data_IF_936920870270
#
_entry.id   IF_936920870270
#
_cell.length_a   1.000
_cell.length_b   1.000
_cell.length_c   1.000
_cell.angle_alpha   90.00
_cell.angle_beta   90.00
_cell.angle_gamma   90.00
#
_symmetry.space_group_name_H-M   'P 1'
#
loop_
_entity.id
_entity.type
_entity.pdbx_description
1 polymer ?
#
# COMPACT_ATOMS: atom_id res chain seq x y z
N UNK A 1 10.44 -7.95 9.50
CA UNK A 1 9.59 -8.80 9.53
C UNK A 1 9.23 -9.42 7.70
N UNK A 2 9.12 -8.20 6.67
CA UNK A 2 8.51 -8.58 5.71
C UNK A 2 9.50 -9.19 5.06
N UNK A 3 10.86 -9.04 5.36
CA UNK A 3 12.04 -9.85 4.06
C UNK A 3 12.26 -11.29 4.55
N UNK A 4 11.97 -11.14 6.10
CA UNK A 4 12.13 -12.91 6.35
C UNK A 4 10.63 -13.83 5.90
N UNK A 5 9.63 -13.04 5.88
CA UNK A 5 8.36 -13.83 5.45
C UNK A 5 9.01 -14.06 3.94
N UNK A 6 9.04 -13.29 3.29
CA UNK A 6 9.15 -13.28 1.80
C UNK A 6 10.45 -14.70 1.28
N UNK A 7 11.62 -14.71 2.35
CA UNK A 7 12.36 -16.20 2.38
C UNK A 7 11.51 -17.63 2.72
N UNK A 8 10.53 -17.01 3.67
CA UNK A 8 9.80 -18.65 3.64
C UNK A 8 8.56 -18.63 2.91
N UNK A 9 8.49 -17.56 1.52
CA UNK A 9 7.59 -17.87 0.66
C UNK A 9 6.04 -17.36 0.62
N UNK A 10 6.04 -16.38 1.93
CA UNK A 10 4.55 -15.38 2.17
C UNK A 10 4.63 -14.49 1.35
N UNK A 11 3.11 -14.58 0.92
CA UNK A 11 2.93 -13.17 -0.12
C UNK A 11 3.04 -11.92 0.57
N UNK A 12 3.46 -11.55 1.23
CA UNK A 12 3.42 -10.00 1.74
C UNK A 12 3.67 -9.05 0.90
N UNK A 13 2.65 -7.87 1.04
CA UNK A 13 2.53 -7.19 0.06
C UNK A 13 4.25 -5.74 0.36
N UNK A 14 4.78 -5.35 -0.57
CA UNK A 14 5.77 -4.89 -0.72
C UNK A 14 5.69 -3.38 -0.26
N UNK A 15 3.97 -2.56 -0.59
CA UNK A 15 3.47 -1.56 -0.05
C UNK A 15 3.61 -0.90 1.19
N UNK A 16 2.80 -1.94 1.53
CA UNK A 16 3.31 -1.29 3.62
C UNK A 16 3.91 -1.51 4.30
N UNK A 17 5.23 -2.52 3.45
CA UNK A 17 6.98 -2.05 4.13
C UNK A 17 7.40 -1.00 3.48
N UNK A 18 6.99 -0.18 2.67
CA UNK A 18 7.68 1.04 2.09
C UNK A 18 7.11 2.03 3.16
N UNK A 19 5.83 1.82 2.75
CA UNK A 19 5.01 3.24 4.09
C UNK A 19 5.49 3.06 5.88
N UNK A 20 5.63 1.56 5.81
CA UNK A 20 6.18 1.54 7.32
C UNK A 20 7.89 1.68 7.63
N UNK A 21 8.57 1.71 7.10
CA UNK A 21 9.70 1.72 6.76
C UNK A 21 10.06 3.37 6.63
N UNK A 22 9.40 4.24 5.82
CA UNK A 22 9.32 5.63 5.97
C UNK A 22 8.88 6.19 6.56
N UNK A 23 8.09 5.95 7.29
CA UNK A 23 6.87 6.29 8.30
C UNK A 23 8.15 6.72 9.93
N UNK A 24 8.60 4.95 9.55
CA UNK A 24 9.72 5.07 10.84
C UNK A 24 10.32 5.52 10.96
N UNK A 25 10.96 6.06 10.18
CA UNK A 25 12.72 6.98 9.76
C UNK A 25 12.12 8.56 10.01
N UNK A 26 10.75 8.76 9.53
CA UNK A 26 10.62 10.35 9.95
C UNK A 26 9.98 10.47 11.40
N UNK A 27 9.58 9.77 11.69
CA UNK A 27 8.91 9.59 13.09
C UNK A 27 10.20 9.47 13.82
N UNK A 28 11.43 8.32 13.31
CA UNK A 28 12.45 8.87 14.46
C UNK A 28 13.68 10.47 14.57
N UNK A 29 13.20 10.34 13.21
CA UNK A 29 14.32 12.03 13.40
C UNK A 29 12.88 13.26 13.47
N UNK A 30 11.80 12.97 13.51
CA UNK A 30 10.90 13.81 14.28
C UNK A 30 11.36 13.72 16.01
N UNK A 31 11.30 12.90 16.30
CA UNK A 31 11.83 12.51 17.81
C UNK A 31 12.84 13.64 18.17
N UNK A 32 13.84 13.15 17.31
CA UNK A 32 15.09 14.15 18.20
C UNK A 32 14.50 15.99 18.11
N UNK A 33 13.79 16.40 17.56
CA UNK A 33 13.10 18.06 17.60
C UNK A 33 11.73 17.90 18.56
N UNK A 34 10.82 16.74 18.80
CA UNK A 34 10.04 16.91 20.25
C UNK A 34 8.92 17.62 19.66
N UNK A 35 8.45 17.55 18.45
CA UNK A 35 7.46 18.30 17.87
C UNK A 35 6.03 17.78 18.62
N UNK A 36 5.38 18.80 18.77
CA UNK A 36 3.68 18.37 18.88
C UNK A 36 2.90 17.18 18.28
N UNK A 37 2.24 16.52 18.93
CA UNK A 37 1.49 15.64 18.30
C UNK A 37 0.77 16.07 16.99
N UNK A 38 0.40 16.73 16.90
CA UNK A 38 -0.14 17.61 15.34
C UNK A 38 0.68 17.42 14.93
N UNK A 39 1.71 18.13 14.69
CA UNK A 39 3.10 18.17 13.94
C UNK A 39 3.79 16.91 13.65
N UNK A 40 3.56 16.07 14.63
CA UNK A 40 4.09 14.49 14.24
C UNK A 40 3.23 13.82 12.93
N UNK A 41 1.58 14.18 13.52
CA UNK A 41 0.74 13.65 12.23
C UNK A 41 1.05 14.20 10.73
N UNK A 42 1.16 15.75 10.61
CA UNK A 42 1.11 15.91 9.29
C UNK A 42 2.65 15.21 8.77
N UNK A 43 3.23 15.37 9.33
CA UNK A 43 4.63 14.71 9.04
C UNK A 43 4.83 13.14 8.69
N UNK A 44 3.69 12.46 9.45
CA UNK A 44 3.62 10.95 9.07
C UNK A 44 2.73 11.04 7.49
N UNK A 45 1.51 12.13 7.33
CA UNK A 45 0.95 11.95 6.12
C UNK A 45 2.35 12.61 5.03
N UNK A 46 2.82 13.51 5.36
CA UNK A 46 3.59 13.72 4.27
C UNK A 46 4.97 12.57 4.10
N UNK A 47 4.92 11.72 4.99
CA UNK A 47 6.09 10.48 4.87
C UNK A 47 5.57 9.32 3.76
N UNK A 48 3.96 9.16 4.50
CA UNK A 48 3.35 8.00 3.38
C UNK A 48 3.36 8.94 2.15
N UNK A 49 2.90 9.79 1.57
CA UNK A 49 2.64 10.79 -0.13
C UNK A 49 4.57 10.59 -0.35
N UNK A 50 5.20 10.42 0.19
CA UNK A 50 6.60 10.25 -0.39
C UNK A 50 7.05 9.34 -0.50
N UNK A 51 6.61 8.28 0.43
CA UNK A 51 6.80 6.68 0.22
C UNK A 51 5.82 6.36 -1.35
N UNK A 52 4.69 6.84 -1.33
CA UNK A 52 4.37 6.15 -2.53
C UNK A 52 4.75 6.93 -3.66
N UNK A 53 4.72 8.29 -3.67
CA UNK A 53 5.57 9.05 -5.03
C UNK A 53 6.65 8.44 -5.41
N UNK A 54 7.90 7.53 -4.76
CA UNK A 54 9.05 7.29 -4.39
C UNK A 54 8.65 6.21 -5.25
N UNK A 55 8.01 5.25 -4.84
CA UNK A 55 7.78 3.75 -5.18
C UNK A 55 6.91 3.71 -6.45
N UNK A 56 5.91 4.31 -6.43
CA UNK A 56 5.23 3.99 -7.83
C UNK A 56 5.40 5.09 -8.99
N UNK A 57 6.05 6.14 -8.95
CA UNK A 57 5.89 6.91 -9.66
C UNK A 57 4.77 7.50 -9.82
N UNK A 58 3.85 8.08 -8.94
CA UNK A 58 2.58 8.62 -8.77
C UNK A 58 2.60 9.55 -7.90
N UNK A 59 2.87 10.85 -7.73
CA UNK A 59 2.84 11.71 -6.48
C UNK A 59 1.61 12.23 -6.23
N UNK A 60 1.23 12.96 -7.34
CA UNK A 60 0.09 13.68 -6.88
C UNK A 60 -1.35 11.77 -6.20
N UNK A 61 -1.28 10.81 -7.09
CA UNK A 61 -2.22 9.69 -6.42
C UNK A 61 -1.33 9.30 -4.70
N UNK A 62 0.00 9.27 -4.67
CA UNK A 62 0.26 9.40 -3.05
C UNK A 62 -0.42 10.33 -2.04
N UNK A 63 -0.19 11.82 -3.13
CA UNK A 63 -0.65 12.46 -1.94
C UNK A 63 -2.16 12.11 -1.58
N UNK A 64 -3.13 12.04 -2.29
CA UNK A 64 -4.50 11.74 -1.97
C UNK A 64 -4.68 10.68 -0.93
N UNK A 65 -3.96 9.25 -1.41
CA UNK A 65 -3.79 8.09 -0.25
C UNK A 65 -3.41 8.72 0.59
N UNK A 66 -2.16 9.37 1.07
CA UNK A 66 -2.04 9.47 2.60
C UNK A 66 -2.84 10.80 3.17
N UNK A 67 -3.53 11.38 2.62
CA UNK A 67 -4.39 12.25 2.98
C UNK A 67 -5.99 11.71 3.78
N UNK A 68 -6.28 10.61 2.77
CA UNK A 68 -7.17 9.44 3.29
C UNK A 68 -6.89 8.32 4.41
N UNK A 69 -5.31 7.63 4.35
CA UNK A 69 -5.00 6.85 4.56
C UNK A 69 -5.27 7.32 6.37
N UNK A 70 -4.46 8.15 7.23
CA UNK A 70 -3.94 8.57 8.16
C UNK A 70 -5.64 8.37 9.29
N UNK A 71 -6.86 9.21 9.14
CA UNK A 71 -8.21 9.30 9.60
C UNK A 71 -9.03 9.15 8.55
N UNK A 72 -9.65 8.16 8.36
CA UNK A 72 -10.93 7.63 8.13
C UNK A 72 -12.27 8.44 8.18
N UNK A 73 -12.42 9.22 6.64
CA UNK A 73 -13.73 10.40 6.85
C UNK A 73 -13.47 11.94 7.42
N UNK A 74 -11.55 11.70 7.23
CA UNK A 74 -11.62 13.70 8.05
C UNK A 74 -9.91 13.71 6.89
N UNK A 75 -10.49 14.53 5.84
CA UNK A 75 -9.25 15.16 4.88
C UNK A 75 -8.35 16.07 5.76
N UNK A 76 -7.08 16.00 6.12
CA UNK A 76 -6.51 17.04 6.78
C UNK A 76 -5.82 18.06 5.29
N UNK A 77 -6.20 19.12 5.23
CA UNK A 77 -6.11 19.76 3.78
C UNK A 77 -4.82 20.99 4.42
N UNK A 78 -4.17 20.43 5.17
CA UNK A 78 -3.04 21.58 5.85
C UNK A 78 -1.72 21.15 5.43
N UNK A 79 -1.77 19.33 5.69
CA UNK A 79 -0.85 18.71 4.62
C UNK A 79 -0.79 18.81 3.23
N UNK A 80 -1.41 19.05 2.82
CA UNK A 80 -1.52 18.81 1.12
C UNK A 80 -0.09 19.43 0.60
N UNK A 81 0.53 20.73 0.86
CA UNK A 81 1.26 21.14 0.37
C UNK A 81 2.68 20.13 0.97
N UNK A 82 2.71 20.14 2.05
CA UNK A 82 3.84 19.64 2.75
C UNK A 82 3.45 17.71 1.82
N UNK A 83 2.60 17.46 1.62
CA UNK A 83 2.51 15.88 1.31
C UNK A 83 2.87 16.12 -0.13
N UNK A 84 2.56 16.98 -1.07
CA UNK A 84 3.45 16.96 -2.53
C UNK A 84 4.24 17.49 -2.53
N UNK A 85 4.78 18.47 -1.90
CA UNK A 85 6.46 18.94 -2.34
C UNK A 85 6.92 17.34 -1.46
N UNK A 86 6.68 16.61 -0.62
CA UNK A 86 7.34 15.35 -0.36
C UNK A 86 7.46 14.58 -1.51
N UNK A 87 6.06 14.06 -2.14
CA UNK A 87 6.13 12.59 -3.13
C UNK A 87 6.53 13.91 -4.66
N UNK A 88 6.74 14.22 -4.48
CA UNK A 88 7.52 15.38 -5.99
C UNK A 88 8.91 14.52 -5.48
N UNK A 89 9.36 15.25 -4.47
CA UNK A 89 11.08 15.43 -4.08
C UNK A 89 11.14 13.75 -4.14
N UNK A 90 10.58 12.91 -3.65
CA UNK A 90 10.78 11.54 -3.68
C UNK A 90 11.11 11.01 -4.85
N UNK A 91 9.95 11.25 -6.01
CA UNK A 91 9.58 10.81 -7.47
C UNK A 91 11.49 11.52 -8.01
N UNK A 92 10.92 12.37 -8.03
CA UNK A 92 12.84 13.05 -8.57
C UNK A 92 13.97 12.08 -8.02
N UNK A 93 13.92 12.36 -6.78
CA UNK A 93 14.91 11.33 -5.92
C UNK A 93 15.23 9.77 -6.78
N UNK A 94 14.34 8.93 -6.86
CA UNK A 94 14.04 8.13 -7.75
C UNK A 94 14.47 7.84 -8.91
N UNK A 95 14.08 9.60 -9.62
CA UNK A 95 14.54 9.04 -11.03
C UNK A 95 15.69 9.20 -11.46
N UNK A 96 16.70 10.43 -10.45
CA UNK A 96 17.73 10.72 -10.61
C UNK A 96 19.09 9.44 -10.17
N UNK A 97 18.55 8.64 -9.60
CA UNK A 97 19.20 7.63 -9.24
C UNK A 97 19.18 6.48 -10.19
N UNK A 98 17.99 6.48 -11.35
CA UNK A 98 18.15 5.60 -12.36
C UNK A 98 17.53 3.99 -11.77
N UNK A 99 16.47 4.62 -10.53
CA UNK A 99 15.59 3.17 -10.23
C UNK A 99 14.22 3.34 -10.96
N UNK A 100 13.76 1.96 -11.21
CA UNK A 100 12.57 1.77 -12.13
C UNK A 100 11.66 1.94 -10.66
N UNK A 101 10.86 2.45 -11.53
CA UNK A 101 9.28 2.57 -10.29
C UNK A 101 8.72 0.95 -10.48
N UNK A 102 7.87 0.73 -9.42
CA UNK A 102 7.63 -0.51 -9.75
C UNK A 102 6.13 -0.66 -9.99
N UNK A 103 6.43 0.11 -11.97
CA UNK A 103 5.64 0.48 -12.52
C UNK A 103 5.21 -0.65 -13.84
N UNK A 104 5.15 -1.25 -13.94
CA UNK A 104 5.59 -3.18 -15.31
C UNK A 104 5.35 -2.30 -16.45
N UNK A 105 4.15 -1.78 -16.73
CA UNK A 105 4.24 -1.12 -18.30
C UNK A 105 3.80 0.64 -18.60
N UNK A 106 4.62 0.52 -19.07
CA UNK A 106 4.78 2.35 -19.95
C UNK A 106 3.16 2.39 -20.79
N UNK A 107 2.29 2.95 -20.18
CA UNK A 107 1.45 3.33 -21.04
C UNK A 107 1.61 4.50 -22.33
N UNK A 108 1.64 4.22 -23.37
CA UNK A 108 1.71 5.69 -24.21
C UNK A 108 1.10 6.61 -23.76
N UNK A 109 1.29 7.88 -24.69
CA UNK A 109 0.57 8.99 -24.38
C UNK A 109 -0.99 8.88 -24.62
N UNK A 110 -1.78 9.19 -23.50
CA UNK A 110 -2.95 8.94 -23.13
C UNK A 110 -4.12 10.26 -23.91
N UNK A 111 -4.70 10.32 -24.60
CA UNK A 111 -5.44 11.29 -24.82
C UNK A 111 -6.63 11.46 -23.61
N UNK A 112 -6.87 12.46 -23.18
CA UNK A 112 -8.06 12.66 -21.97
C UNK A 112 -9.32 13.20 -23.19
N UNK A 113 -10.21 12.28 -23.36
CA UNK A 113 -11.18 12.37 -23.66
C UNK A 113 -12.64 12.57 -22.83
N UNK A 114 -13.63 13.01 -23.41
CA UNK A 114 -14.93 12.29 -22.82
C UNK A 114 -15.03 10.78 -22.74
N UNK A 115 -14.63 10.32 -23.29
CA UNK A 115 -14.82 8.56 -23.15
C UNK A 115 -13.88 8.08 -21.80
N UNK A 116 -12.79 8.65 -22.05
CA UNK A 116 -11.97 8.46 -21.25
C UNK A 116 -12.41 8.16 -19.88
N UNK A 117 -13.11 9.36 -19.65
CA UNK A 117 -13.44 9.79 -18.21
C UNK A 117 -14.36 8.97 -17.70
N UNK A 118 -15.51 8.72 -18.67
CA UNK A 118 -15.96 7.84 -18.78
C UNK A 118 -16.13 6.39 -17.81
N UNK A 119 -15.04 5.73 -19.08
CA UNK A 119 -14.01 4.40 -18.30
C UNK A 119 -13.68 4.52 -16.78
N UNK A 120 -12.90 5.95 -16.57
CA UNK A 120 -12.41 5.92 -15.43
C UNK A 120 -13.60 6.00 -14.15
N UNK A 121 -14.58 6.65 -14.37
CA UNK A 121 -15.46 6.64 -13.76
C UNK A 121 -16.17 4.81 -13.10
N UNK A 122 -16.63 4.62 -14.55
CA UNK A 122 -17.39 3.03 -14.36
C UNK A 122 -15.84 1.89 -13.42
N UNK A 123 -14.50 2.22 -14.09
CA UNK A 123 -13.60 1.68 -13.33
C UNK A 123 -13.62 1.72 -11.72
N UNK A 124 -13.62 2.74 -11.32
CA UNK A 124 -13.58 3.34 -9.99
C UNK A 124 -14.62 3.16 -9.10
N UNK A 125 -15.79 2.91 -9.34
CA UNK A 125 -17.47 2.69 -8.86
C UNK A 125 -17.04 0.95 -8.82
N UNK A 126 -16.37 0.18 -10.29
CA UNK A 126 -16.08 -1.07 -10.04
C UNK A 126 -15.02 -1.71 -9.04
N UNK A 127 -13.68 -0.76 -8.71
CA UNK A 127 -12.34 -0.92 -7.94
C UNK A 127 -13.26 -0.46 -6.44
N UNK A 128 -13.82 0.15 -6.09
CA UNK A 128 -14.58 0.64 -4.95
C UNK A 128 -15.36 -0.61 -4.30
N UNK A 129 -16.41 -0.69 -5.51
CA UNK A 129 -17.39 -2.30 -4.99
C UNK A 129 -16.52 -3.46 -4.53
N UNK A 130 -15.78 -4.11 -5.53
CA UNK A 130 -14.06 -4.83 -5.33
C UNK A 130 -13.89 -4.73 -3.97
N UNK A 131 -13.05 -3.67 -3.54
CA UNK A 131 -12.74 -3.00 -2.26
C UNK A 131 -13.54 -3.57 -1.44
N UNK A 132 -14.82 -2.80 -1.15
CA UNK A 132 -15.83 -3.50 -0.11
C UNK A 132 -15.73 -4.90 0.25
N UNK A 133 -15.82 -5.24 -0.91
CA UNK A 133 -16.33 -6.55 -0.78
C UNK A 133 -14.79 -7.51 -0.26
N UNK A 134 -13.97 -6.99 -0.87
CA UNK A 134 -12.94 -7.33 -0.07
C UNK A 134 -12.51 -7.39 1.40
N UNK A 135 -12.81 -5.91 1.88
CA UNK A 135 -13.02 -5.89 3.09
C UNK A 135 -13.67 -6.54 3.90
N UNK A 136 -14.93 -6.72 3.40
CA UNK A 136 -15.93 -7.23 4.37
C UNK A 136 -15.85 -8.75 4.25
N UNK A 137 -15.45 -9.41 3.12
CA UNK A 137 -14.36 -11.24 3.41
C UNK A 137 -13.41 -11.12 4.31
N UNK A 138 -12.45 -10.61 3.88
CA UNK A 138 -11.40 -9.96 5.14
C UNK A 138 -12.01 -10.24 6.23
N UNK A 139 -12.85 -9.22 6.94
CA UNK A 139 -13.38 -9.23 7.91
C UNK A 139 -14.64 -10.52 8.58
N UNK A 140 -14.52 -10.67 8.02
CA UNK A 140 -15.87 -12.66 7.73
C UNK A 140 -14.88 -13.47 8.23
N UNK A 141 -13.71 -13.79 7.52
CA UNK A 141 -12.72 -14.84 7.56
C UNK A 141 -11.85 -14.41 8.52
N UNK A 142 -11.70 -13.29 9.12
CA UNK A 142 -10.81 -13.15 10.60
C UNK A 142 -11.52 -13.36 11.82
N UNK A 143 -13.13 -12.76 11.49
CA UNK A 143 -13.84 -12.95 12.65
C UNK A 143 -14.91 -14.61 12.95
N UNK A 144 -14.48 -15.53 11.56
CA UNK A 144 -14.46 -16.62 11.62
C UNK A 144 -13.39 -17.60 11.92
N UNK A 145 -12.10 -17.46 11.72
CA UNK A 145 -11.02 -17.87 12.24
C UNK A 145 -10.74 -17.45 13.92
N UNK A 146 -11.30 -16.27 14.61
CA UNK A 146 -10.90 -15.93 15.45
C UNK A 146 -12.01 -16.91 16.49
N UNK A 147 -13.47 -17.24 16.26
CA UNK A 147 -14.12 -18.61 17.22
C UNK A 147 -13.76 -19.72 16.71
N UNK A 148 -13.26 -20.29 15.68
CA UNK A 148 -12.76 -21.46 15.59
C UNK A 148 -11.85 -21.84 16.57
N UNK A 149 -10.23 -20.90 15.74
CA UNK A 149 -8.85 -20.58 16.35
C UNK A 149 -9.01 -19.94 17.75
N UNK A 150 -8.97 -20.78 18.91
CA UNK A 150 -9.00 -19.92 20.41
C UNK A 150 -7.51 -19.39 20.41
N UNK A 151 -6.58 -19.94 19.92
CA UNK A 151 -5.12 -19.66 19.99
C UNK A 151 -4.69 -19.28 19.32
N UNK A 152 -4.12 -17.55 19.46
CA UNK A 152 -3.55 -16.56 18.18
C UNK A 152 -2.70 -17.04 17.29
N UNK A 153 -1.92 -17.59 18.00
CA UNK A 153 -0.57 -18.20 17.05
C UNK A 153 -0.78 -19.02 16.01
N UNK A 154 -1.88 -19.90 16.11
CA UNK A 154 -2.32 -21.51 15.30
C UNK A 154 -2.81 -20.82 13.96
N UNK A 155 -3.40 -19.41 14.59
CA UNK A 155 -4.27 -18.79 12.86
C UNK A 155 -3.83 -18.79 11.54
N UNK A 156 -2.33 -17.94 11.57
CA UNK A 156 -1.29 -17.74 10.42
C UNK A 156 -0.92 -19.35 10.41
N UNK A 157 -0.77 -20.06 10.84
CA UNK A 157 -0.48 -21.58 10.59
C UNK A 157 -1.75 -22.52 9.57
N UNK A 158 -2.71 -22.00 10.45
CA UNK A 158 -4.26 -22.65 9.58
C UNK A 158 -3.92 -22.21 8.45
N UNK A 159 -4.05 -20.70 8.11
CA UNK A 159 -3.96 -20.13 6.78
C UNK A 159 -3.29 -20.51 6.08
N UNK A 160 -1.89 -20.23 6.49
CA UNK A 160 -0.35 -21.28 5.04
C UNK A 160 -0.64 -22.76 4.80
N UNK A 161 -1.30 -22.99 6.08
CA UNK A 161 -1.76 -24.87 5.42
C UNK A 161 -2.64 -24.66 4.47
N UNK A 162 -3.86 -23.98 4.35
CA UNK A 162 -4.73 -23.85 3.15
C UNK A 162 -4.15 -23.39 1.75
N UNK A 163 -3.08 -22.17 2.21
CA UNK A 163 -2.63 -21.94 1.03
C UNK A 163 -1.55 -22.82 0.45
N UNK A 164 -1.24 -23.29 0.95
CA UNK A 164 -0.13 -24.50 0.66
C UNK A 164 -0.86 -25.43 -0.18
N UNK A 165 -2.20 -26.17 0.48
CA UNK A 165 -3.29 -26.95 0.13
C UNK A 165 -3.97 -26.60 -1.42
N UNK A 166 -4.13 -24.81 -1.70
CA UNK A 166 -4.67 -24.54 -2.97
C UNK A 166 -3.54 -24.53 -4.13
N UNK A 167 -2.06 -24.00 -3.61
CA UNK A 167 -1.20 -23.83 -4.74
C UNK A 167 -1.00 -25.86 -4.98
N UNK A 168 -1.26 -26.70 -3.69
CA UNK A 168 -1.26 -28.05 -4.47
C UNK A 168 -1.95 -28.87 -5.49
N UNK A 169 -2.92 -27.79 -5.12
CA UNK A 169 -4.41 -28.34 -5.85
C UNK A 169 -4.40 -27.47 -7.81
N UNK A 170 -3.89 -26.34 -7.65
CA UNK A 170 -4.10 -25.15 -8.81
C UNK A 170 -2.80 -26.08 -9.48
N UNK A 171 -1.57 -26.51 -8.97
CA UNK A 171 -0.75 -26.72 -9.92
C UNK A 171 0.36 -25.09 -10.40
N UNK A 172 0.04 -24.02 -9.68
CA UNK A 172 0.27 -22.66 -10.10
C UNK A 172 1.03 -22.31 -8.38
N UNK A 173 2.71 -21.67 -8.86
CA UNK A 173 2.88 -20.96 -7.63
C UNK A 173 3.10 -19.45 -7.87
N UNK A 174 1.88 -19.15 -9.15
CA UNK A 174 2.54 -18.06 -9.43
C UNK A 174 1.55 -16.90 -8.19
N UNK A 175 1.23 -17.29 -7.46
CA UNK A 175 0.25 -16.64 -5.91
C UNK A 175 0.99 -16.41 -5.21
N UNK A 176 2.35 -16.66 -4.72
CA UNK A 176 3.30 -17.31 -3.96
C UNK A 176 4.46 -16.21 -3.81
N UNK A 177 5.01 -15.53 -2.77
CA UNK A 177 5.86 -14.51 -2.91
C UNK A 177 5.44 -13.36 -3.27
N UNK A 178 6.32 -12.83 -4.24
CA UNK A 178 6.54 -11.15 -4.72
C UNK A 178 5.16 -11.28 -5.84
N UNK A 179 4.62 -12.39 -6.08
CA UNK A 179 3.76 -12.49 -7.26
C UNK A 179 3.89 -11.89 -8.66
N UNK A 180 5.04 -12.24 -8.89
CA UNK A 180 5.67 -11.55 -10.13
C UNK A 180 6.43 -12.88 -11.03
N UNK A 181 6.29 -13.14 -12.41
CA UNK A 181 6.95 -13.74 -13.18
C UNK A 181 8.54 -12.81 -12.82
N UNK A 182 9.15 -14.22 -12.57
CA UNK A 182 10.35 -14.03 -12.06
C UNK A 182 11.32 -14.27 -13.89
#
# INVERSE_FOLDING_TARGET
ATFVSHLFGASTGREGAGIQITSSIVDGVARMFSPSLETRRLLLITAIAAAFGGLFGVPIAGVVFALEFQESGRIRYEAILSALTAALVAFYAVESFNLEHLTENELGPININGSLVWKLVVLAAVSAALAMSFVKATHFVHKTAARFITWPPLRPVVGASLVLALVALSGSRDYLGLSGPL
#
